data_IF_924936449592
#
_entry.id   IF_924936449592
#
_cell.length_a   1.000
_cell.length_b   1.000
_cell.length_c   1.000
_cell.angle_alpha   90.00
_cell.angle_beta   90.00
_cell.angle_gamma   90.00
#
_symmetry.space_group_name_H-M   'P 1'
#
loop_
_entity.id
_entity.type
_entity.pdbx_description
1 polymer ?
#
# COMPACT_ATOMS: atom_id res chain seq x y z
N UNK A 1 10.72 2.82 14.53
CA UNK A 1 9.08 2.36 14.44
C UNK A 1 9.43 1.30 13.18
N UNK A 2 9.37 0.01 13.24
CA UNK A 2 9.48 -1.27 12.75
C UNK A 2 8.08 -1.04 11.39
N UNK A 3 7.06 -0.41 10.95
CA UNK A 3 6.13 -0.01 10.13
C UNK A 3 6.94 0.43 9.10
N UNK A 4 7.57 1.73 9.56
CA UNK A 4 8.29 2.46 8.45
C UNK A 4 9.73 2.12 7.61
N UNK A 5 10.09 0.82 7.93
CA UNK A 5 11.28 -0.13 7.29
C UNK A 5 10.32 -1.18 6.12
N UNK A 6 8.69 -1.42 6.98
CA UNK A 6 8.21 -2.16 6.03
C UNK A 6 7.21 -2.48 5.02
N UNK A 7 6.71 -0.76 5.30
CA UNK A 7 5.86 -0.28 4.49
C UNK A 7 6.15 -0.37 3.00
N UNK A 8 7.05 0.13 2.32
CA UNK A 8 7.93 -0.23 1.54
C UNK A 8 7.63 -1.20 0.22
N UNK A 9 8.54 -2.66 1.02
CA UNK A 9 8.79 -3.80 0.83
C UNK A 9 7.05 -4.62 0.64
N UNK A 10 5.85 -4.13 1.96
CA UNK A 10 4.99 -4.42 1.68
C UNK A 10 3.70 -3.97 0.66
N UNK A 11 3.92 -2.53 0.15
CA UNK A 11 3.62 -2.34 -0.75
C UNK A 11 4.22 -2.78 -1.93
N UNK A 12 5.47 -2.85 -2.28
CA UNK A 12 5.68 -3.77 -3.86
C UNK A 12 4.93 -4.83 -3.75
N UNK A 13 4.97 -6.09 -2.40
CA UNK A 13 4.32 -7.35 -1.58
C UNK A 13 2.98 -7.16 -2.53
N UNK A 14 2.18 -6.44 -1.98
CA UNK A 14 0.27 -5.84 -2.64
C UNK A 14 0.57 -5.67 -4.14
N UNK A 15 1.25 -4.88 -4.62
CA UNK A 15 1.14 -4.70 -6.57
C UNK A 15 1.66 -5.91 -7.10
N UNK A 16 2.79 -6.45 -6.49
CA UNK A 16 2.74 -7.60 -7.16
C UNK A 16 1.71 -8.67 -7.12
N UNK A 17 1.27 -8.47 -5.87
CA UNK A 17 0.37 -10.14 -5.90
C UNK A 17 -0.97 -9.41 -6.52
N UNK A 18 -1.04 -8.46 -6.56
CA UNK A 18 -2.83 -7.86 -7.08
C UNK A 18 -2.42 -8.70 -9.00
N UNK A 19 -1.08 -7.64 -9.83
CA UNK A 19 -0.98 -8.50 -10.72
C UNK A 19 -0.81 -9.77 -11.50
N UNK A 20 -0.09 -9.94 -10.47
CA UNK A 20 0.70 -11.73 -10.30
C UNK A 20 1.65 -11.35 -11.12
N UNK A 21 1.93 -10.84 -12.38
CA UNK A 21 3.16 -10.58 -12.97
C UNK A 21 2.88 -9.24 -13.40
N UNK A 22 4.33 -8.49 -13.26
CA UNK A 22 4.66 -6.73 -13.38
C UNK A 22 5.32 -6.15 -14.27
N UNK A 23 5.77 -5.20 -14.74
CA UNK A 23 7.07 -4.86 -15.20
C UNK A 23 7.60 -3.92 -14.56
N UNK A 24 8.97 -3.37 -14.14
CA UNK A 24 9.27 -2.82 -13.15
C UNK A 24 8.62 -1.52 -13.64
N UNK A 25 8.60 -0.88 -15.05
CA UNK A 25 7.81 0.80 -14.53
C UNK A 25 6.48 0.97 -14.19
N UNK A 26 5.72 -0.34 -14.51
CA UNK A 26 4.02 -0.28 -14.31
C UNK A 26 4.59 -0.48 -12.70
N UNK A 27 5.04 -0.99 -11.92
CA UNK A 27 5.56 -0.78 -10.62
C UNK A 27 5.64 0.08 -10.20
N UNK A 28 6.77 0.77 -11.09
CA UNK A 28 7.31 2.23 -10.50
C UNK A 28 6.43 3.53 -10.78
N UNK A 29 5.26 3.43 -11.90
CA UNK A 29 3.90 4.31 -11.66
C UNK A 29 3.47 3.92 -10.79
N UNK A 30 3.00 2.69 -10.40
CA UNK A 30 2.06 2.36 -8.78
C UNK A 30 2.91 3.16 -7.68
N UNK A 31 3.82 2.89 -7.48
CA UNK A 31 4.91 3.15 -6.39
C UNK A 31 4.79 5.06 -5.92
N UNK A 32 5.16 5.56 -7.27
CA UNK A 32 4.59 6.74 -7.66
C UNK A 32 4.04 7.61 -7.26
N UNK A 33 2.56 7.31 -7.36
CA UNK A 33 0.93 7.73 -6.98
C UNK A 33 0.54 7.39 -5.71
N UNK A 34 1.48 6.24 -5.13
CA UNK A 34 1.05 5.91 -3.69
C UNK A 34 2.04 6.47 -2.61
N UNK A 35 3.12 6.74 -2.70
CA UNK A 35 4.60 7.17 -2.11
C UNK A 35 4.12 8.60 -1.82
N UNK A 36 3.63 9.58 -2.05
CA UNK A 36 3.68 10.70 -1.52
C UNK A 36 2.76 10.95 -0.16
N UNK A 37 1.46 9.96 -0.05
CA UNK A 37 0.83 10.02 0.71
C UNK A 37 1.23 8.93 1.84
N UNK A 38 1.89 8.08 1.64
CA UNK A 38 2.78 7.27 2.38
C UNK A 38 4.31 7.95 3.04
N UNK A 39 4.89 8.74 2.53
CA UNK A 39 5.74 10.13 3.53
C UNK A 39 5.36 10.37 4.06
N UNK A 40 4.10 11.08 3.49
CA UNK A 40 3.59 12.46 4.63
C UNK A 40 3.22 11.63 5.67
N UNK A 41 2.27 10.47 5.89
CA UNK A 41 1.59 9.93 6.84
C UNK A 41 2.82 9.15 7.78
N UNK A 42 3.98 8.24 7.16
CA UNK A 42 4.91 7.85 8.18
C UNK A 42 6.13 8.18 7.92
N UNK A 43 6.35 9.11 7.48
CA UNK A 43 7.40 10.22 7.77
C UNK A 43 8.86 9.93 7.03
N UNK A 44 8.39 9.06 5.78
CA UNK A 44 9.16 8.11 5.31
C UNK A 44 10.57 9.23 4.60
N UNK A 45 11.54 8.62 4.38
CA UNK A 45 13.05 9.52 4.47
C UNK A 45 13.30 9.76 3.00
N UNK A 46 13.02 8.68 1.95
CA UNK A 46 13.54 8.68 0.87
C UNK A 46 12.87 9.91 -0.32
N UNK A 47 13.73 10.37 -1.16
CA UNK A 47 12.62 11.74 -1.60
C UNK A 47 12.53 10.58 -3.10
N UNK A 48 11.87 11.28 -4.03
CA UNK A 48 11.37 10.70 -5.33
C UNK A 48 12.39 10.23 -5.99
N UNK A 49 13.09 10.83 -6.27
CA UNK A 49 14.45 10.66 -7.15
C UNK A 49 15.26 9.57 -6.17
N UNK A 50 15.48 9.22 -5.17
CA UNK A 50 15.87 7.82 -4.71
C UNK A 50 15.08 6.69 -4.81
N UNK A 51 13.92 6.97 -4.91
CA UNK A 51 12.73 5.23 -5.18
C UNK A 51 13.17 4.75 -6.43
N UNK A 52 13.32 5.14 -7.32
CA UNK A 52 14.40 3.90 -8.70
C UNK A 52 15.08 2.81 -7.69
N UNK A 53 16.43 3.45 -7.31
CA UNK A 53 17.18 2.59 -6.29
C UNK A 53 16.86 1.74 -5.10
N UNK A 54 15.82 2.43 -4.48
CA UNK A 54 15.25 1.86 -3.46
C UNK A 54 14.29 0.80 -4.03
N UNK A 55 13.72 0.95 -4.63
CA UNK A 55 12.98 -0.75 -5.65
C UNK A 55 13.82 -1.56 -6.32
N UNK A 56 14.09 -1.11 -7.25
CA UNK A 56 15.62 -2.19 -7.88
C UNK A 56 16.33 -2.78 -6.44
N UNK A 57 16.78 -2.11 -5.07
CA UNK A 57 16.95 -3.16 -4.21
C UNK A 57 16.04 -3.90 -3.60
N UNK A 58 15.28 -3.75 -3.43
CA UNK A 58 13.85 -4.47 -2.44
C UNK A 58 13.53 -5.38 -3.62
N UNK A 59 13.71 -5.28 -4.91
CA UNK A 59 13.33 -6.57 -5.81
C UNK A 59 14.10 -7.16 -5.83
N UNK A 60 15.98 -7.11 -5.79
CA UNK A 60 16.82 -7.72 -5.68
C UNK A 60 16.54 -8.96 -4.73
N UNK A 61 16.05 -8.11 -3.29
CA UNK A 61 16.22 -8.81 -2.06
C UNK A 61 15.40 -9.64 -1.53
N UNK A 62 14.23 -9.20 -2.16
CA UNK A 62 13.04 -9.88 -2.32
C UNK A 62 12.80 -11.43 -3.62
N UNK A 63 14.01 -11.35 -4.36
CA UNK A 63 14.23 -12.11 -5.74
C UNK A 63 15.02 -13.14 -4.68
N UNK A 64 16.00 -12.55 -4.13
CA UNK A 64 17.29 -13.43 -3.13
C UNK A 64 16.40 -14.24 -2.14
N UNK A 65 15.22 -13.60 -1.78
CA UNK A 65 14.66 -14.46 -0.48
C UNK A 65 13.31 -15.47 -1.44
N UNK A 66 13.32 -15.01 -2.61
CA UNK A 66 12.61 -16.20 -3.70
C UNK A 66 11.11 -15.96 -3.19
N UNK A 67 11.02 -14.54 -3.07
CA UNK A 67 9.10 -13.99 -2.53
C UNK A 67 8.86 -13.92 -4.14
N UNK A 68 9.95 -13.35 -5.48
CA UNK A 68 10.03 -13.11 -6.77
C UNK A 68 10.26 -14.00 -7.32
N UNK A 69 10.17 -13.99 -8.94
CA UNK A 69 11.12 -14.25 -9.74
C UNK A 69 11.19 -13.06 -10.85
N UNK A 70 12.77 -12.71 -11.52
CA UNK A 70 12.14 -12.05 -12.84
C UNK A 70 12.42 -12.93 -13.78
N UNK A 71 11.31 -12.38 -14.77
CA UNK A 71 11.62 -13.59 -16.12
C UNK A 71 10.96 -12.61 -16.99
N UNK A 72 11.74 -12.53 -18.37
CA UNK A 72 11.61 -10.83 -19.41
C UNK A 72 11.19 -9.17 -19.18
N UNK A 73 12.37 -9.30 -18.19
CA UNK A 73 12.31 -8.16 -17.14
C UNK A 73 10.71 -7.37 -16.29
N UNK A 74 10.13 -8.60 -16.15
CA UNK A 74 9.25 -8.48 -15.28
C UNK A 74 9.13 -9.18 -13.89
N UNK A 75 8.91 -9.29 -12.87
CA UNK A 75 8.49 -9.57 -11.68
C UNK A 75 7.32 -10.50 -11.46
N UNK A 76 7.70 -11.35 -11.39
CA UNK A 76 6.66 -12.66 -10.86
C UNK A 76 6.36 -12.85 -9.70
N UNK A 77 4.78 -13.44 -9.20
CA UNK A 77 5.14 -14.15 -7.69
C UNK A 77 5.41 -15.51 -8.04
N UNK A 78 6.62 -15.79 -6.86
CA UNK A 78 7.30 -17.27 -6.91
C UNK A 78 5.67 -17.98 -6.03
N UNK A 79 5.24 -19.10 -6.88
CA UNK A 79 4.39 -19.93 -6.36
C UNK A 79 4.74 -20.27 -4.62
N UNK A 80 5.87 -20.96 -4.79
CA UNK A 80 6.31 -21.91 -3.73
C UNK A 80 6.38 -20.75 -2.45
N UNK A 81 6.68 -19.30 -2.33
CA UNK A 81 6.77 -18.32 -1.59
C UNK A 81 5.15 -17.49 -1.62
N UNK A 82 4.36 -17.85 -2.09
CA UNK A 82 3.13 -17.04 -2.14
C UNK A 82 2.73 -16.46 -1.05
N UNK A 83 2.32 -16.99 -0.71
CA UNK A 83 2.26 -17.36 1.32
C UNK A 83 2.96 -16.26 1.87
N UNK A 84 3.97 -16.19 1.92
CA UNK A 84 5.21 -15.46 2.65
C UNK A 84 4.68 -14.07 1.89
N UNK A 85 4.81 -14.08 0.73
CA UNK A 85 4.76 -12.78 -0.16
C UNK A 85 3.22 -12.14 0.79
N UNK A 86 2.12 -12.91 0.52
CA UNK A 86 0.76 -12.41 1.12
C UNK A 86 0.71 -12.10 2.47
N UNK A 87 1.10 -12.12 3.55
CA UNK A 87 1.62 -11.69 4.50
C UNK A 87 2.40 -10.12 4.67
N UNK A 88 3.73 -10.20 3.90
CA UNK A 88 4.38 -9.08 3.38
C UNK A 88 3.63 -7.96 2.70
N UNK A 89 2.60 -8.56 1.56
CA UNK A 89 1.20 -7.42 1.66
C UNK A 89 0.74 -7.04 2.52
N UNK A 90 0.12 -8.05 3.12
CA UNK A 90 -0.64 -7.75 4.64
C UNK A 90 -0.08 -6.56 5.45
N UNK A 91 0.82 -6.30 5.38
CA UNK A 91 1.36 -4.72 6.04
C UNK A 91 1.02 -3.37 5.31
N UNK A 92 0.86 -3.59 4.40
CA UNK A 92 0.23 -1.73 3.67
C UNK A 92 -1.24 -2.40 3.46
N UNK A 93 -1.54 -3.16 3.65
CA UNK A 93 -3.14 -3.44 2.94
C UNK A 93 -4.43 -2.61 4.04
N UNK A 94 -4.16 -2.39 5.31
CA UNK A 94 -5.11 -1.36 6.09
C UNK A 94 -4.86 0.10 5.31
N UNK A 95 -3.46 0.90 5.26
CA UNK A 95 -2.82 1.65 4.16
C UNK A 95 -3.85 1.94 3.11
N UNK A 96 -3.95 0.94 2.40
CA UNK A 96 -4.32 1.44 1.14
C UNK A 96 -5.59 0.94 0.89
N UNK A 97 -6.14 0.02 1.81
CA UNK A 97 -8.05 0.22 2.32
C UNK A 97 -8.36 1.73 2.74
N UNK A 98 -7.39 2.61 3.31
CA UNK A 98 -8.14 3.39 3.69
C UNK A 98 -7.91 4.60 2.21
N UNK A 99 -6.74 4.50 1.79
CA UNK A 99 -6.45 5.24 0.92
C UNK A 99 -7.85 4.58 -0.30
N UNK A 100 -7.97 3.94 -0.40
CA UNK A 100 -9.34 3.64 -1.38
C UNK A 100 -10.49 3.73 -0.73
N UNK A 101 -10.65 3.88 0.15
CA UNK A 101 -11.95 4.62 0.43
C UNK A 101 -12.23 5.49 0.44
N UNK A 102 -11.30 6.79 1.00
CA UNK A 102 -10.98 8.01 0.82
C UNK A 102 -11.22 8.94 -0.86
N UNK A 103 -10.31 7.99 -1.88
CA UNK A 103 -10.55 8.15 -2.91
C UNK A 103 -11.36 7.89 -3.85
N UNK A 104 -12.70 6.52 -3.63
CA UNK A 104 -13.87 6.91 -3.66
C UNK A 104 -14.93 7.31 -3.07
N UNK A 105 -14.64 8.23 -2.14
CA UNK A 105 -15.41 9.05 -1.47
C UNK A 105 -15.24 10.25 -1.59
N UNK A 106 -13.90 11.00 -2.45
CA UNK A 106 -13.84 11.82 -2.93
C UNK A 106 -14.01 11.95 -4.56
N UNK A 107 -14.21 10.83 -4.93
CA UNK A 107 -14.77 10.67 -6.62
C UNK A 107 -16.44 10.74 -6.37
N UNK A 108 -16.96 10.19 -5.39
CA UNK A 108 -18.18 10.43 -5.56
C UNK A 108 -18.62 12.11 -5.23
N UNK A 109 -17.55 12.40 -3.99
CA UNK A 109 -17.94 14.40 -3.98
C UNK A 109 -16.57 14.95 -3.78
N UNK A 110 -16.38 15.66 -4.88
CA UNK A 110 -15.31 16.40 -4.61
C UNK A 110 -15.18 17.61 -4.07
N UNK A 111 -16.48 17.71 -3.37
CA UNK A 111 -16.58 18.94 -2.95
C UNK A 111 -16.39 18.60 -1.02
N UNK A 112 -16.86 17.14 -0.70
CA UNK A 112 -16.82 17.07 0.91
C UNK A 112 -15.16 17.63 1.75
N UNK A 113 -16.10 18.06 2.23
CA UNK A 113 -15.07 18.94 3.27
C UNK A 113 -14.75 17.74 4.31
N UNK A 114 -13.59 18.21 4.92
CA UNK A 114 -12.05 17.32 5.69
C UNK A 114 -13.32 16.75 6.64
N UNK A 115 -14.04 17.41 7.59
CA UNK A 115 -14.83 16.49 8.83
C UNK A 115 -16.15 15.48 8.27
N UNK A 116 -16.54 16.09 7.19
CA UNK A 116 -17.79 14.80 6.45
C UNK A 116 -16.85 13.70 5.95
N UNK A 117 -15.53 14.09 5.63
CA UNK A 117 -15.03 12.97 4.78
C UNK A 117 -14.89 11.62 5.59
N UNK A 118 -13.86 12.20 6.77
CA UNK A 118 -13.61 11.34 8.15
C UNK A 118 -14.77 10.64 8.54
N UNK A 119 -15.77 11.00 8.72
CA UNK A 119 -17.15 10.70 9.37
C UNK A 119 -17.34 9.42 8.25
N UNK A 120 -17.63 9.70 7.24
CA UNK A 120 -18.35 8.67 5.83
C UNK A 120 -17.10 7.90 5.87
N UNK A 121 -15.80 8.03 5.82
CA UNK A 121 -14.56 7.32 5.08
C UNK A 121 -14.94 6.09 6.62
N UNK A 122 -15.10 6.63 8.27
CA UNK A 122 -14.95 5.46 9.06
C UNK A 122 -16.02 4.61 8.86
N UNK A 123 -17.62 5.21 8.35
CA UNK A 123 -18.58 4.67 8.04
C UNK A 123 -18.81 3.70 6.88
N UNK A 124 -18.09 3.29 6.25
CA UNK A 124 -17.31 2.95 5.29
C UNK A 124 -17.16 1.56 5.39
N UNK A 125 -15.57 1.86 6.33
CA UNK A 125 -14.52 1.37 6.54
C UNK A 125 -15.32 0.16 8.02
N UNK A 126 -15.85 0.57 8.75
CA UNK A 126 -17.27 -0.05 9.54
C UNK A 126 -17.67 -1.08 8.28
N UNK A 127 -18.58 -0.83 7.41
CA UNK A 127 -19.42 -1.96 6.78
C UNK A 127 -18.46 -2.70 5.82
N UNK A 128 -17.38 -2.39 5.38
CA UNK A 128 -16.53 -3.41 4.93
C UNK A 128 -16.08 -4.11 6.02
N UNK A 129 -15.63 -3.79 7.26
CA UNK A 129 -14.90 -4.97 8.31
C UNK A 129 -16.23 -6.03 8.68
N UNK A 130 -17.36 -5.29 9.11
CA UNK A 130 -18.60 -6.18 9.23
C UNK A 130 -18.84 -7.46 8.06
N UNK A 131 -18.93 -6.36 6.66
CA UNK A 131 -19.08 -7.78 5.52
C UNK A 131 -18.05 -8.90 5.26
N UNK A 132 -16.52 -8.25 5.37
CA UNK A 132 -15.48 -9.18 5.60
C UNK A 132 -14.89 -9.88 6.49
N UNK A 133 -15.67 -10.03 7.67
CA UNK A 133 -15.22 -10.21 9.28
C UNK A 133 -13.73 -9.34 9.33
N UNK A 134 -13.30 -8.64 9.14
CA UNK A 134 -12.32 -8.06 9.64
C UNK A 134 -12.15 -6.85 10.95
N UNK A 135 -12.00 -7.83 12.20
CA UNK A 135 -11.95 -6.57 13.14
C UNK A 135 -10.55 -6.17 13.56
N UNK A 136 -10.18 -4.85 13.03
CA UNK A 136 -9.28 -4.32 12.65
C UNK A 136 -9.15 -2.88 13.95
N UNK A 137 -9.53 -3.03 15.14
CA UNK A 137 -9.43 -1.67 15.99
C UNK A 137 -8.79 -0.45 15.68
N UNK A 138 -7.66 -0.62 15.13
CA UNK A 138 -6.85 0.78 13.94
C UNK A 138 -7.45 1.59 13.38
N UNK A 139 -8.20 1.05 12.51
CA UNK A 139 -9.19 1.99 11.56
C UNK A 139 -9.68 3.22 12.20
N UNK A 140 -9.77 3.04 14.00
CA UNK A 140 -10.34 4.39 15.25
C UNK A 140 -8.89 5.37 15.63
N UNK A 141 -8.45 5.48 14.76
CA UNK A 141 -7.42 6.14 15.13
C UNK A 141 -7.45 7.34 14.46
N UNK A 142 -7.27 8.93 15.11
CA UNK A 142 -7.62 9.99 14.99
C UNK A 142 -6.65 10.57 14.24
N UNK A 143 -5.36 10.29 14.63
CA UNK A 143 -3.80 10.60 13.53
C UNK A 143 -3.92 10.76 11.97
N UNK A 144 -4.91 9.20 11.92
CA UNK A 144 -4.34 8.75 10.29
C UNK A 144 -4.62 10.20 9.63
N UNK A 145 -5.90 10.21 9.79
CA UNK A 145 -6.89 11.47 8.77
C UNK A 145 -5.98 13.30 8.75
N UNK A 146 -5.35 13.27 9.49
CA UNK A 146 -4.41 14.40 9.29
C UNK A 146 -3.63 14.55 8.80
N UNK A 147 -2.90 13.55 7.89
CA UNK A 147 -1.65 13.83 6.92
C UNK A 147 -2.24 13.71 5.79
N UNK A 148 -3.55 13.84 5.26
CA UNK A 148 -4.24 13.32 3.92
C UNK A 148 -4.89 14.98 3.56
N UNK A 149 -4.96 15.91 4.50
CA UNK A 149 -5.87 17.28 4.39
C UNK A 149 -5.27 18.16 4.90
#
# INVERSE_FOLDING_TARGET
NIAHMLVLPSLMAAIVTQHRHISRDVLMEHVNVLYPMLKAELFLRWDRDELPDVIDALANEMQRQGLITLQDDELHINPAHSRTLQLLAAGARETLQRYAITFWLLSANPSINRGTLEKESRTVAQRLSVLHGINAPEFFDKAVFSSLV
#
